data_IF_220705842051
#
_entry.id   IF_220705842051
#
_cell.length_a   1.000
_cell.length_b   1.000
_cell.length_c   1.000
_cell.angle_alpha   90.00
_cell.angle_beta   90.00
_cell.angle_gamma   90.00
#
_symmetry.space_group_name_H-M   'P 1'
#
loop_
_entity.id
_entity.type
_entity.pdbx_description
1 polymer ?
#
# COMPACT_ATOMS: atom_id res chain seq x y z
N UNK A 1 43.76 -29.47 -5.23
CA UNK A 1 42.80 -29.25 -6.24
C UNK A 1 42.16 -28.57 -7.02
N UNK A 2 42.14 -28.03 -8.01
CA UNK A 2 41.28 -26.92 -8.67
C UNK A 2 39.89 -27.49 -8.76
N UNK A 3 38.75 -27.03 -8.15
CA UNK A 3 37.43 -27.34 -8.86
C UNK A 3 37.39 -26.37 -10.15
N UNK A 4 37.33 -26.67 -10.94
CA UNK A 4 36.53 -26.65 -12.75
C UNK A 4 35.15 -26.04 -12.32
N UNK A 5 35.09 -25.10 -12.16
CA UNK A 5 33.06 -24.74 -12.11
C UNK A 5 32.59 -24.76 -13.67
N UNK A 6 31.74 -25.66 -14.20
CA UNK A 6 31.44 -26.13 -15.24
C UNK A 6 29.50 -25.17 -15.26
N UNK A 7 29.91 -24.33 -16.65
CA UNK A 7 28.94 -23.35 -17.55
C UNK A 7 27.89 -23.26 -17.16
N UNK A 8 27.31 -22.31 -16.03
CA UNK A 8 25.88 -21.95 -16.18
C UNK A 8 25.67 -20.82 -17.52
N UNK A 9 24.68 -20.39 -17.59
CA UNK A 9 24.03 -19.87 -18.90
C UNK A 9 24.18 -17.94 -18.70
N UNK A 10 25.08 -17.87 -18.09
CA UNK A 10 26.17 -16.88 -17.59
C UNK A 10 27.63 -16.39 -18.44
N UNK A 11 27.73 -17.52 -18.80
CA UNK A 11 29.07 -17.82 -19.38
C UNK A 11 29.04 -17.15 -20.72
N UNK A 12 28.28 -15.78 -21.48
CA UNK A 12 28.02 -15.84 -22.90
C UNK A 12 28.44 -14.02 -22.57
N UNK A 13 28.30 -13.48 -22.05
CA UNK A 13 29.35 -12.23 -21.47
C UNK A 13 30.63 -11.90 -21.06
N UNK A 14 31.40 -11.72 -22.32
CA UNK A 14 32.96 -11.92 -22.20
C UNK A 14 33.22 -10.99 -20.75
N UNK A 15 33.53 -12.06 -20.21
CA UNK A 15 34.51 -11.61 -19.05
C UNK A 15 35.62 -10.78 -19.22
N UNK A 16 35.79 -9.57 -19.22
CA UNK A 16 37.03 -8.83 -18.92
C UNK A 16 37.65 -9.46 -17.55
N UNK A 17 38.49 -9.89 -17.02
CA UNK A 17 39.45 -10.27 -15.84
C UNK A 17 39.64 -8.89 -14.90
N UNK A 18 39.02 -8.98 -13.97
CA UNK A 18 39.39 -7.35 -13.05
C UNK A 18 40.71 -6.89 -12.96
N UNK A 19 40.55 -6.07 -13.15
CA UNK A 19 41.05 -4.51 -13.33
C UNK A 19 40.39 -4.77 -11.78
N UNK A 20 40.70 -3.59 -10.72
CA UNK A 20 40.26 -3.36 -9.84
C UNK A 20 38.77 -2.46 -10.04
N UNK A 21 37.70 -3.76 -9.73
CA UNK A 21 36.29 -3.34 -9.60
C UNK A 21 35.91 -1.99 -8.93
N UNK A 22 35.75 -0.68 -10.55
CA UNK A 22 35.26 0.37 -9.77
C UNK A 22 33.97 0.45 -9.24
N UNK A 23 33.71 1.12 -7.94
CA UNK A 23 32.54 1.32 -7.28
C UNK A 23 31.67 1.97 -8.71
N UNK A 24 30.15 1.34 -8.70
CA UNK A 24 29.21 2.40 -9.39
C UNK A 24 29.28 3.60 -8.73
N UNK A 25 29.39 4.12 -10.13
CA UNK A 25 29.29 5.74 -9.96
C UNK A 25 27.73 6.25 -9.40
N UNK A 26 26.66 5.36 -9.17
CA UNK A 26 24.96 5.65 -9.20
C UNK A 26 24.58 4.37 -8.18
N UNK A 27 24.06 4.96 -6.97
CA UNK A 27 23.57 4.51 -6.12
C UNK A 27 22.18 5.22 -5.71
N UNK A 28 21.37 4.11 -5.86
CA UNK A 28 20.03 5.03 -5.48
C UNK A 28 19.55 5.09 -3.71
N UNK A 29 19.22 6.42 -3.32
CA UNK A 29 19.12 6.50 -2.32
C UNK A 29 17.47 7.23 -2.09
N UNK A 30 16.96 6.94 -0.88
CA UNK A 30 15.63 7.69 -0.68
C UNK A 30 15.38 9.01 0.23
N UNK A 31 14.70 9.81 0.01
CA UNK A 31 14.90 11.19 0.66
C UNK A 31 13.55 10.67 1.43
N UNK A 32 13.37 11.39 2.83
CA UNK A 32 12.32 11.31 3.71
C UNK A 32 10.87 11.67 2.88
N UNK A 33 10.85 12.62 1.61
CA UNK A 33 9.58 12.73 1.34
C UNK A 33 9.22 11.64 -0.33
N UNK A 34 9.94 10.20 0.00
CA UNK A 34 9.92 9.05 -0.96
C UNK A 34 10.69 9.16 -2.60
N UNK A 35 11.03 10.72 -2.40
CA UNK A 35 11.71 10.35 -3.76
C UNK A 35 13.46 9.68 -4.04
N UNK A 36 13.70 9.23 -4.78
CA UNK A 36 14.69 8.70 -5.00
C UNK A 36 15.60 9.52 -5.86
N UNK A 37 16.98 9.87 -5.30
CA UNK A 37 18.22 10.51 -5.79
C UNK A 37 19.27 9.39 -5.79
N UNK A 38 19.61 9.38 -6.80
CA UNK A 38 21.29 8.57 -7.08
C UNK A 38 22.71 9.64 -6.25
N UNK A 39 23.43 8.81 -6.04
CA UNK A 39 24.60 9.09 -4.91
C UNK A 39 25.94 8.67 -5.34
N UNK A 40 26.72 8.53 -5.13
CA UNK A 40 28.44 7.80 -5.45
C UNK A 40 28.43 7.11 -4.18
N UNK A 41 28.05 6.77 -2.94
CA UNK A 41 28.68 6.41 -1.68
C UNK A 41 26.92 5.71 -0.91
N UNK A 42 27.46 4.44 -0.22
CA UNK A 42 26.48 4.34 0.78
C UNK A 42 26.61 4.77 1.94
N UNK A 43 25.94 5.29 2.90
CA UNK A 43 26.05 5.56 3.88
C UNK A 43 25.43 4.22 5.02
N UNK A 44 27.10 3.49 6.01
CA UNK A 44 26.73 2.72 6.49
C UNK A 44 26.89 3.08 8.24
N UNK A 45 25.94 2.29 8.69
CA UNK A 45 25.85 2.69 10.33
C UNK A 45 27.26 1.81 10.71
N UNK A 46 28.48 2.43 12.04
CA UNK A 46 28.91 1.28 12.77
C UNK A 46 28.04 0.51 13.57
N UNK A 47 28.58 -0.64 14.27
CA UNK A 47 28.27 -1.72 15.02
C UNK A 47 27.51 -0.67 16.35
N UNK A 48 28.33 -0.01 16.69
CA UNK A 48 28.10 1.28 17.95
C UNK A 48 26.84 1.93 17.58
N UNK A 49 26.45 2.69 16.59
CA UNK A 49 25.81 3.37 16.00
C UNK A 49 23.94 2.45 15.59
N UNK A 50 24.72 1.41 14.90
CA UNK A 50 23.54 0.02 14.86
C UNK A 50 22.77 -0.23 16.55
N UNK A 51 23.50 -0.74 17.41
CA UNK A 51 23.21 -0.94 19.05
C UNK A 51 22.66 0.19 19.49
N UNK A 52 22.84 1.53 19.23
CA UNK A 52 22.29 2.52 19.99
C UNK A 52 20.93 3.18 19.54
N UNK A 53 21.01 2.66 17.50
CA UNK A 53 19.67 2.64 17.27
C UNK A 53 18.66 1.71 17.79
N UNK A 54 18.94 0.60 17.71
CA UNK A 54 18.59 -0.38 18.26
C UNK A 54 18.03 -0.32 19.87
N UNK A 55 18.58 0.31 20.53
CA UNK A 55 18.47 0.76 22.04
C UNK A 55 17.38 1.76 22.35
N UNK A 56 16.94 2.40 21.18
CA UNK A 56 16.68 4.02 21.30
C UNK A 56 15.31 3.67 20.76
N UNK A 57 15.01 2.44 19.87
CA UNK A 57 13.73 1.97 19.59
C UNK A 57 13.52 1.03 20.51
N UNK A 58 13.86 0.31 21.61
CA UNK A 58 13.85 -0.24 22.65
C UNK A 58 14.72 -0.19 23.73
N UNK A 59 14.11 0.65 24.60
CA UNK A 59 14.67 1.74 25.42
C UNK A 59 14.50 0.28 27.08
N UNK A 60 15.72 0.00 26.94
CA UNK A 60 16.12 -0.77 28.72
C UNK A 60 15.68 -2.67 28.20
N UNK A 61 15.14 -2.44 26.94
CA UNK A 61 14.58 -3.75 26.95
C UNK A 61 16.03 -4.79 26.00
N UNK A 62 16.99 -4.08 25.83
CA UNK A 62 18.00 -5.24 25.40
C UNK A 62 19.50 -5.31 25.99
N UNK A 63 20.06 -6.52 25.57
CA UNK A 63 21.22 -6.58 26.44
C UNK A 63 22.30 -7.15 25.39
N UNK A 64 23.42 -6.87 25.45
CA UNK A 64 24.45 -7.07 25.22
C UNK A 64 25.22 -8.71 25.19
N UNK A 65 25.15 -10.13 24.34
CA UNK A 65 25.58 -11.15 24.48
C UNK A 65 26.21 -11.91 23.68
N UNK A 66 27.51 -12.31 23.62
CA UNK A 66 28.58 -12.32 22.82
C UNK A 66 28.39 -11.60 21.87
N UNK A 67 28.48 -10.22 21.49
CA UNK A 67 28.48 -8.96 20.58
C UNK A 67 27.55 -8.81 19.98
N UNK A 68 26.12 -9.37 20.02
CA UNK A 68 24.75 -9.77 19.74
C UNK A 68 23.86 -8.89 20.47
N UNK A 69 22.58 -8.43 20.15
CA UNK A 69 22.03 -7.62 20.46
C UNK A 69 20.82 -9.12 21.26
N UNK A 70 20.41 -9.30 22.58
CA UNK A 70 18.97 -9.98 22.99
C UNK A 70 18.18 -8.90 23.81
N UNK A 71 17.04 -9.50 23.85
CA UNK A 71 15.97 -9.24 24.67
C UNK A 71 15.61 -9.37 25.97
N UNK A 72 16.09 -8.90 26.93
CA UNK A 72 15.92 -9.52 28.66
C UNK A 72 14.99 -10.35 28.81
N UNK A 73 13.88 -9.92 28.05
CA UNK A 73 12.65 -10.79 28.53
C UNK A 73 12.49 -12.03 27.34
N UNK A 74 12.01 -12.88 27.70
CA UNK A 74 11.22 -14.34 26.73
C UNK A 74 10.35 -13.80 25.59
N UNK A 75 9.94 -14.39 24.67
CA UNK A 75 8.99 -14.62 24.18
C UNK A 75 7.80 -15.54 25.03
N UNK A 76 7.00 -14.84 24.34
CA UNK A 76 5.38 -15.91 25.17
C UNK A 76 5.53 -17.56 24.57
N UNK A 77 6.14 -18.02 23.93
CA UNK A 77 6.79 -19.51 23.94
C UNK A 77 8.31 -19.37 24.54
N UNK A 78 8.64 -19.29 25.39
CA UNK A 78 9.69 -19.11 26.21
C UNK A 78 10.96 -18.94 25.41
N UNK A 79 11.23 -18.40 24.35
CA UNK A 79 12.54 -18.23 23.63
C UNK A 79 12.83 -17.03 23.62
N UNK A 80 13.93 -16.93 23.66
CA UNK A 80 15.03 -16.05 23.46
C UNK A 80 15.08 -15.20 22.45
N UNK A 81 15.05 -13.98 22.19
CA UNK A 81 14.56 -13.40 20.85
C UNK A 81 16.33 -12.55 20.96
N UNK A 82 17.28 -12.67 19.55
CA UNK A 82 17.98 -11.88 19.15
C UNK A 82 18.06 -11.29 17.78
N UNK A 83 19.20 -10.20 17.51
CA UNK A 83 19.49 -9.70 16.79
C UNK A 83 20.48 -9.84 15.70
N UNK A 84 20.33 -10.21 14.66
CA UNK A 84 21.48 -10.31 13.70
C UNK A 84 22.06 -9.07 12.82
N UNK A 85 22.23 -7.95 13.09
CA UNK A 85 22.24 -6.70 12.29
C UNK A 85 23.53 -6.92 11.06
N UNK A 86 22.85 -6.39 9.85
CA UNK A 86 23.70 -5.90 8.82
C UNK A 86 23.18 -4.43 8.10
N UNK A 87 24.15 -3.82 8.04
CA UNK A 87 23.51 -2.46 6.63
C UNK A 87 22.91 -3.10 5.44
N UNK A 88 22.02 -2.07 5.11
CA UNK A 88 21.54 -2.53 3.52
C UNK A 88 22.10 -1.27 2.99
N UNK A 89 23.12 -1.89 1.87
CA UNK A 89 24.09 -1.31 0.89
C UNK A 89 23.55 -1.93 0.03
N UNK A 90 24.24 -1.07 -1.62
CA UNK A 90 24.18 -0.86 -2.82
C UNK A 90 25.18 -2.50 -3.11
N UNK A 91 25.04 -3.29 -3.92
CA UNK A 91 25.44 -4.51 -3.92
C UNK A 91 26.91 -4.25 -4.71
N UNK A 92 27.42 -3.26 -5.17
CA UNK A 92 28.50 -2.73 -5.71
C UNK A 92 28.79 -3.47 -7.18
N UNK A 93 30.01 -3.03 -7.93
CA UNK A 93 30.58 -3.49 -9.31
C UNK A 93 29.19 -3.16 -10.53
N UNK A 94 28.66 -3.81 -11.27
CA UNK A 94 28.07 -3.49 -12.30
C UNK A 94 26.33 -3.56 -12.08
N UNK A 95 25.95 -3.96 -11.05
CA UNK A 95 24.57 -3.84 -10.74
C UNK A 95 23.60 -2.61 -10.70
N UNK A 96 22.44 -3.02 -10.61
CA UNK A 96 21.89 -1.65 -11.26
C UNK A 96 21.60 -0.60 -10.15
N UNK A 97 21.50 0.35 -9.80
CA UNK A 97 21.46 1.20 -9.12
C UNK A 97 20.60 0.75 -7.75
N UNK A 98 19.30 0.08 -7.74
CA UNK A 98 18.39 0.16 -7.10
C UNK A 98 18.55 -0.94 -6.32
N UNK A 99 19.64 -2.20 -6.75
CA UNK A 99 19.74 -3.42 -5.87
C UNK A 99 20.69 -3.34 -5.07
N UNK A 100 19.85 -3.63 -3.60
CA UNK A 100 20.69 -3.46 -2.40
C UNK A 100 20.90 -5.02 -1.31
N UNK A 101 21.39 -4.83 -1.13
CA UNK A 101 21.48 -6.20 0.22
C UNK A 101 22.08 -5.87 1.71
N UNK A 102 21.95 -7.14 2.11
CA UNK A 102 22.73 -7.67 3.30
C UNK A 102 23.76 -8.64 2.98
N UNK A 103 24.99 -8.52 3.63
CA UNK A 103 26.05 -9.23 3.75
C UNK A 103 25.66 -10.62 4.99
N UNK A 104 25.49 -11.70 4.68
CA UNK A 104 24.78 -12.41 5.62
C UNK A 104 26.57 -13.27 5.57
N UNK A 105 27.26 -13.38 7.20
CA UNK A 105 28.61 -13.68 6.97
C UNK A 105 28.41 -15.33 7.22
N UNK A 106 29.94 -15.70 6.24
CA UNK A 106 30.02 -16.82 6.22
C UNK A 106 29.53 -17.90 8.16
N UNK A 107 29.60 -17.14 9.09
CA UNK A 107 29.01 -17.39 10.52
C UNK A 107 27.90 -17.70 10.48
N UNK A 108 27.36 -16.96 9.58
CA UNK A 108 25.85 -17.35 10.22
C UNK A 108 24.51 -18.41 10.22
N UNK A 109 25.13 -19.67 9.69
CA UNK A 109 24.30 -20.70 9.59
C UNK A 109 24.62 -21.05 10.61
N UNK A 110 26.28 -21.47 10.86
CA UNK A 110 26.52 -22.06 12.40
C UNK A 110 26.19 -21.33 13.42
N UNK A 111 26.00 -19.87 13.89
CA UNK A 111 25.47 -19.11 14.97
C UNK A 111 23.64 -19.62 14.79
N UNK A 112 23.06 -19.64 13.80
CA UNK A 112 21.68 -19.80 13.77
C UNK A 112 21.13 -21.21 14.16
N UNK A 113 22.27 -21.80 13.86
CA UNK A 113 22.01 -23.44 13.86
C UNK A 113 21.99 -23.66 16.15
N UNK A 114 23.32 -23.05 16.37
CA UNK A 114 23.87 -22.88 18.01
C UNK A 114 22.28 -22.30 18.21
N UNK A 115 21.87 -21.43 17.98
CA UNK A 115 20.32 -20.34 18.93
C UNK A 115 19.40 -21.21 18.33
N UNK A 116 19.31 -22.07 17.80
CA UNK A 116 18.13 -22.82 17.33
C UNK A 116 18.07 -24.17 18.49
N UNK A 117 19.49 -24.71 18.45
CA UNK A 117 19.85 -25.33 19.48
C UNK A 117 19.41 -25.13 21.23
N UNK A 118 19.41 -23.88 21.08
CA UNK A 118 19.41 -22.78 22.63
C UNK A 118 18.22 -22.48 23.09
N UNK A 119 17.27 -22.45 21.77
CA UNK A 119 15.39 -21.84 22.11
C UNK A 119 16.06 -20.63 22.00
N UNK A 120 16.50 -19.85 20.95
CA UNK A 120 17.13 -18.91 20.63
C UNK A 120 16.47 -18.20 19.55
N UNK A 121 15.47 -17.44 19.15
CA UNK A 121 15.07 -17.29 18.27
C UNK A 121 15.43 -15.82 17.41
N UNK A 122 16.55 -15.89 16.50
CA UNK A 122 17.42 -15.25 15.33
C UNK A 122 16.39 -14.00 14.28
N UNK A 123 16.27 -12.83 14.68
CA UNK A 123 15.99 -12.20 13.11
C UNK A 123 17.33 -11.80 12.82
N UNK A 124 16.94 -11.68 11.25
CA UNK A 124 18.33 -11.63 10.11
C UNK A 124 17.85 -10.32 9.89
N UNK A 125 18.29 -8.97 10.53
CA UNK A 125 17.67 -7.49 10.11
C UNK A 125 18.47 -6.83 9.00
N UNK A 126 18.16 -6.38 8.30
CA UNK A 126 18.99 -5.38 7.55
C UNK A 126 18.30 -3.49 8.11
N UNK A 127 19.49 -2.84 8.26
CA UNK A 127 19.33 -1.61 8.89
C UNK A 127 19.88 -0.89 7.61
N UNK A 128 18.74 0.01 7.06
CA UNK A 128 18.36 1.04 5.66
C UNK A 128 18.19 2.27 6.44
N UNK A 129 19.42 3.43 6.14
CA UNK A 129 19.93 4.87 6.66
C UNK A 129 20.60 5.11 5.31
N UNK A 130 19.72 6.62 5.30
CA UNK A 130 20.11 7.95 4.39
C UNK A 130 19.73 8.99 4.88
N UNK A 131 20.93 9.76 5.15
CA UNK A 131 20.93 11.20 5.86
C UNK A 131 21.10 12.17 4.65
N UNK A 132 20.68 13.02 4.51
CA UNK A 132 21.10 14.25 2.96
C UNK A 132 21.71 15.49 4.09
N UNK A 133 23.16 15.43 3.80
CA UNK A 133 23.48 16.63 4.72
C UNK A 133 23.35 16.73 6.85
N UNK A 134 23.75 15.41 7.31
CA UNK A 134 23.49 15.31 8.83
C UNK A 134 22.48 15.29 9.28
N UNK A 135 20.69 15.72 8.42
CA UNK A 135 19.58 16.16 8.77
C UNK A 135 19.01 14.64 9.09
N UNK A 136 17.45 14.59 9.82
CA UNK A 136 17.07 13.94 9.42
C UNK A 136 16.55 13.00 8.27
N UNK A 137 17.15 11.76 8.25
CA UNK A 137 16.90 10.70 7.42
C UNK A 137 15.84 9.89 7.16
N UNK A 138 15.89 9.23 6.28
CA UNK A 138 15.37 7.94 5.87
C UNK A 138 16.34 6.91 7.00
N UNK A 139 15.40 6.14 7.73
CA UNK A 139 15.62 4.73 8.30
C UNK A 139 14.35 3.70 7.84
N UNK A 140 15.18 2.36 7.59
CA UNK A 140 13.53 1.37 7.41
C UNK A 140 14.61 0.58 7.93
N UNK A 141 13.51 -0.93 8.56
CA UNK A 141 14.17 -1.78 8.92
C UNK A 141 13.94 -3.42 8.30
N UNK A 142 14.90 -4.18 7.84
CA UNK A 142 14.54 -5.44 6.71
C UNK A 142 14.53 -6.25 7.51
N UNK A 143 13.30 -7.27 7.51
CA UNK A 143 13.69 -8.24 8.35
C UNK A 143 13.83 -9.25 7.41
N UNK A 144 14.37 -10.21 7.26
CA UNK A 144 15.19 -11.54 6.24
C UNK A 144 14.67 -12.72 6.96
N UNK A 145 14.29 -14.10 6.05
CA UNK A 145 14.08 -15.10 6.39
C UNK A 145 15.31 -15.70 6.99
N UNK A 146 15.49 -15.90 8.39
CA UNK A 146 16.94 -16.35 9.45
C UNK A 146 16.71 -17.79 8.56
N UNK A 147 16.08 -18.92 8.54
CA UNK A 147 16.09 -19.93 8.23
C UNK A 147 16.54 -20.04 6.47
N UNK A 148 15.85 -19.74 5.84
CA UNK A 148 16.40 -19.41 4.35
C UNK A 148 17.80 -18.68 4.42
N UNK A 149 18.55 -18.07 4.81
CA UNK A 149 20.07 -18.20 4.55
C UNK A 149 20.78 -19.00 5.53
N UNK A 150 20.51 -18.89 6.86
CA UNK A 150 20.98 -20.12 7.41
C UNK A 150 21.56 -21.54 6.59
N UNK A 151 20.51 -21.93 5.83
CA UNK A 151 20.50 -23.02 4.94
C UNK A 151 21.20 -23.12 3.73
N UNK A 152 21.30 -22.44 3.21
CA UNK A 152 21.79 -21.94 1.86
C UNK A 152 23.83 -22.61 2.19
N UNK A 153 24.10 -23.53 0.95
CA UNK A 153 25.24 -24.08 1.03
C UNK A 153 26.21 -22.63 -0.02
N UNK A 154 26.09 -21.74 0.11
CA UNK A 154 27.16 -20.83 -0.48
C UNK A 154 27.99 -20.10 0.34
N UNK A 155 28.87 -20.01 -0.12
CA UNK A 155 29.79 -19.08 0.45
C UNK A 155 29.21 -17.52 -0.16
N UNK A 156 29.27 -16.70 1.37
CA UNK A 156 29.19 -15.37 0.29
C UNK A 156 27.45 -15.55 0.02
N UNK A 157 26.42 -15.88 1.12
CA UNK A 157 25.10 -15.42 1.16
C UNK A 157 24.83 -14.05 1.00
N UNK A 158 23.92 -13.33 -0.10
CA UNK A 158 23.66 -11.72 0.48
C UNK A 158 21.71 -12.13 0.15
N UNK A 159 21.37 -11.09 0.96
CA UNK A 159 20.07 -11.13 1.22
C UNK A 159 19.63 -9.83 0.70
N UNK A 160 18.55 -9.94 -0.27
CA UNK A 160 18.59 -8.80 -1.07
C UNK A 160 17.22 -8.12 -1.37
N UNK A 161 16.95 -6.46 -1.19
CA UNK A 161 16.10 -5.74 -1.20
C UNK A 161 16.42 -4.63 -1.96
N UNK A 162 15.67 -4.26 -2.83
CA UNK A 162 15.24 -2.92 -4.14
C UNK A 162 15.22 -1.73 -4.13
N UNK A 163 15.16 -0.17 -4.04
CA UNK A 163 14.78 0.77 -3.53
C UNK A 163 13.65 0.95 -3.02
N UNK A 164 12.52 0.33 -4.67
CA UNK A 164 11.52 0.51 -4.49
C UNK A 164 10.05 -0.40 -3.54
N UNK A 165 11.12 -1.44 -2.68
CA UNK A 165 10.61 -2.55 -1.48
C UNK A 165 10.73 -1.47 -0.80
N UNK A 166 11.97 -0.50 -0.34
CA UNK A 166 12.30 0.60 0.91
C UNK A 166 10.99 1.72 0.58
N UNK A 167 11.24 2.26 -0.47
CA UNK A 167 10.08 3.48 -1.20
C UNK A 167 8.78 3.14 -0.72
N UNK A 168 8.15 1.79 -1.08
CA UNK A 168 6.89 1.15 -0.81
C UNK A 168 6.85 1.35 0.97
N UNK A 169 7.77 0.82 1.49
CA UNK A 169 8.25 0.99 3.70
C UNK A 169 7.87 2.31 3.65
N UNK A 170 8.12 3.20 2.89
CA UNK A 170 8.61 4.73 3.54
C UNK A 170 7.12 5.17 3.88
N UNK A 171 6.56 5.31 2.71
CA UNK A 171 5.10 5.57 1.94
C UNK A 171 3.98 4.95 3.06
N UNK A 172 4.47 3.36 3.23
CA UNK A 172 2.80 3.16 3.72
C UNK A 172 3.48 2.56 4.91
N UNK A 173 4.54 2.38 5.71
CA UNK A 173 4.92 2.39 7.22
C UNK A 173 5.41 0.72 6.96
N UNK A 174 4.99 -0.03 5.95
CA UNK A 174 5.79 -1.64 5.81
C UNK A 174 5.56 -1.75 3.95
N UNK A 175 6.28 -2.71 4.23
CA UNK A 175 6.25 -3.52 3.37
C UNK A 175 6.31 -5.28 2.91
N UNK A 176 5.93 -5.72 2.20
CA UNK A 176 6.31 -7.00 2.47
C UNK A 176 5.98 -8.25 0.77
N UNK A 177 6.78 -9.00 0.67
CA UNK A 177 6.80 -9.08 -0.62
C UNK A 177 7.80 -10.48 -0.14
N UNK A 178 6.81 -11.85 -1.41
CA UNK A 178 7.95 -12.92 -1.39
C UNK A 178 9.01 -12.48 -2.11
N UNK A 179 10.14 -13.33 -2.69
CA UNK A 179 11.42 -13.30 -3.23
C UNK A 179 10.91 -14.65 -4.06
N UNK A 180 11.65 -14.99 -5.17
CA UNK A 180 11.59 -15.53 -6.23
C UNK A 180 11.91 -17.21 -6.02
N UNK A 181 11.90 -17.28 -4.57
CA UNK A 181 12.34 -18.45 -3.72
C UNK A 181 11.36 -18.49 -2.43
N UNK A 182 9.93 -18.17 -2.71
CA UNK A 182 8.94 -18.25 -1.70
C UNK A 182 9.45 -17.52 -0.39
N UNK A 183 10.59 -16.92 -0.28
CA UNK A 183 11.13 -16.18 0.97
C UNK A 183 10.16 -14.89 1.44
N UNK A 184 10.06 -14.63 2.57
CA UNK A 184 9.39 -13.96 3.03
C UNK A 184 10.52 -12.16 3.16
N UNK A 185 10.12 -11.44 2.75
CA UNK A 185 10.80 -10.25 2.85
C UNK A 185 9.94 -9.18 3.73
N UNK A 186 10.00 -8.55 4.27
CA UNK A 186 9.09 -7.65 5.45
C UNK A 186 10.27 -6.10 5.63
N UNK A 187 9.41 -5.27 5.08
CA UNK A 187 10.04 -3.75 5.12
C UNK A 187 9.58 -3.00 5.96
N UNK A 188 9.87 -2.42 7.14
CA UNK A 188 9.21 -1.61 7.90
C UNK A 188 9.58 -0.02 8.20
N UNK A 189 8.72 0.74 8.64
CA UNK A 189 9.48 1.97 9.36
C UNK A 189 9.57 2.06 10.86
N UNK A 190 10.53 2.62 11.40
CA UNK A 190 10.89 2.34 13.03
C UNK A 190 9.27 2.21 13.78
N UNK A 191 8.26 2.41 14.14
CA UNK A 191 6.76 2.39 14.96
C UNK A 191 6.62 0.91 13.92
N UNK A 192 6.48 0.54 13.01
CA UNK A 192 6.10 -0.94 12.84
C UNK A 192 7.21 -1.89 13.20
N UNK A 193 8.57 -1.48 12.54
CA UNK A 193 8.93 -2.72 13.60
C UNK A 193 9.10 -3.11 14.74
N UNK A 194 8.98 -1.69 15.85
CA UNK A 194 8.29 -1.93 17.16
C UNK A 194 7.43 -2.89 17.78
N UNK A 195 6.36 -2.10 16.37
CA UNK A 195 5.24 -3.37 16.91
C UNK A 195 4.99 -4.53 16.67
N UNK A 196 5.93 -5.11 15.49
CA UNK A 196 6.64 -6.50 15.26
C UNK A 196 7.57 -7.28 15.76
N UNK A 197 8.21 -6.46 16.80
CA UNK A 197 9.29 -7.20 17.68
C UNK A 197 8.39 -7.52 18.82
N UNK A 198 7.49 -6.51 19.13
CA UNK A 198 6.91 -6.70 20.64
C UNK A 198 5.25 -8.09 20.21
N UNK A 199 5.00 -7.88 18.85
CA UNK A 199 3.83 -9.10 18.56
C UNK A 199 4.60 -10.64 18.71
N UNK A 200 6.07 -10.52 18.01
CA UNK A 200 6.77 -11.57 18.30
C UNK A 200 7.31 -11.85 19.67
N UNK A 201 7.09 -11.04 20.44
CA UNK A 201 7.77 -11.26 21.92
C UNK A 201 6.31 -11.73 23.22
N UNK A 202 4.85 -11.54 22.32
CA UNK A 202 4.06 -11.31 23.20
C UNK A 202 2.79 -12.25 22.56
N UNK A 203 3.50 -13.03 21.26
CA UNK A 203 2.99 -14.01 20.60
C UNK A 203 1.57 -13.79 19.98
N UNK A 204 1.20 -12.45 20.18
CA UNK A 204 0.15 -11.63 19.20
C UNK A 204 0.35 -12.19 17.61
N UNK A 205 -0.30 -12.58 17.39
CA UNK A 205 -0.41 -12.30 15.84
C UNK A 205 -0.34 -10.75 15.05
N UNK A 206 0.74 -10.90 14.48
CA UNK A 206 0.57 -9.85 13.59
C UNK A 206 -0.40 -9.70 12.77
N UNK A 207 -1.16 -8.58 12.76
CA UNK A 207 -2.90 -8.33 12.08
C UNK A 207 -1.30 -8.87 10.81
N UNK A 208 -1.95 -9.77 10.09
CA UNK A 208 -1.53 -10.20 8.73
C UNK A 208 -1.74 -8.41 7.98
N UNK A 209 -0.25 -8.14 7.71
CA UNK A 209 -0.31 -7.37 6.30
C UNK A 209 -0.82 -8.43 5.35
N UNK A 210 -2.25 -8.71 4.97
CA UNK A 210 -2.95 -8.96 4.27
C UNK A 210 -2.26 -8.39 2.97
N UNK A 211 -1.79 -9.30 1.67
CA UNK A 211 -1.61 -9.05 0.36
C UNK A 211 -2.23 -8.37 -0.38
N UNK A 212 -3.34 -6.66 -0.03
CA UNK A 212 -4.14 -6.67 -0.64
C UNK A 212 -4.17 -6.58 -2.29
N UNK A 213 -2.71 -7.63 -3.25
CA UNK A 213 -2.52 -7.30 -4.18
C UNK A 213 -3.49 -7.81 -5.17
N UNK A 214 -4.14 -8.76 -4.57
CA UNK A 214 -5.21 -9.37 -5.25
C UNK A 214 -6.56 -8.40 -5.50
N UNK A 215 -7.16 -7.57 -4.08
CA UNK A 215 -8.10 -6.91 -4.48
C UNK A 215 -7.96 -5.82 -5.46
N UNK A 216 -6.44 -5.08 -4.97
CA UNK A 216 -6.34 -3.88 -6.33
C UNK A 216 -6.25 -4.71 -7.80
N UNK A 217 -6.02 -6.18 -7.80
CA UNK A 217 -5.48 -6.52 -8.71
C UNK A 217 -7.21 -6.90 -9.61
N UNK A 218 -8.19 -7.05 -8.62
CA UNK A 218 -9.47 -7.02 -9.02
C UNK A 218 -9.82 -6.09 -9.45
N UNK A 219 -10.15 -4.83 -8.62
CA UNK A 219 -10.57 -3.61 -9.72
C UNK A 219 -9.92 -3.15 -10.62
N UNK A 220 -8.42 -3.72 -10.83
CA UNK A 220 -7.86 -3.05 -12.18
C UNK A 220 -8.49 -4.01 -13.37
N UNK A 221 -8.69 -4.87 -12.87
CA UNK A 221 -9.51 -5.87 -14.34
C UNK A 221 -10.69 -5.80 -14.04
N UNK A 222 -11.41 -4.92 -13.37
CA UNK A 222 -12.66 -4.36 -13.73
C UNK A 222 -12.63 -2.95 -14.29
N UNK A 223 -11.83 -2.21 -14.00
CA UNK A 223 -11.55 -0.96 -14.88
C UNK A 223 -11.10 -1.07 -16.67
N UNK A 224 -10.20 -2.20 -16.31
CA UNK A 224 -9.81 -2.27 -17.96
C UNK A 224 -11.24 -3.17 -18.57
N UNK A 225 -12.71 -3.31 -18.14
CA UNK A 225 -13.52 -3.86 -18.97
C UNK A 225 -14.31 -2.80 -19.01
N UNK A 226 -14.03 -1.11 -18.32
CA UNK A 226 -14.88 -0.11 -18.07
C UNK A 226 -14.84 0.47 -20.14
N UNK A 227 -15.43 1.02 -20.70
CA UNK A 227 -15.43 1.82 -22.20
C UNK A 227 -14.90 3.28 -21.61
N UNK A 228 -13.73 3.25 -22.21
CA UNK A 228 -12.84 4.81 -21.89
C UNK A 228 -13.90 5.70 -22.01
N UNK A 229 -15.48 6.01 -22.49
CA UNK A 229 -16.16 7.20 -22.77
C UNK A 229 -17.55 6.43 -22.57
N UNK A 230 -17.94 6.70 -21.77
CA UNK A 230 -19.26 6.45 -21.03
C UNK A 230 -20.54 7.98 -21.50
N UNK A 231 -21.98 7.70 -22.03
CA UNK A 231 -22.86 8.17 -22.43
C UNK A 231 -23.83 8.70 -21.40
N UNK A 232 -24.25 9.15 -20.86
CA UNK A 232 -25.42 9.61 -20.04
C UNK A 232 -26.73 8.93 -20.28
N UNK A 233 -27.24 8.78 -21.63
CA UNK A 233 -28.49 8.01 -22.07
C UNK A 233 -28.06 6.42 -22.11
N UNK A 234 -27.09 6.06 -22.27
CA UNK A 234 -26.60 4.37 -22.31
C UNK A 234 -26.30 4.05 -21.18
N UNK A 235 -26.00 5.22 -20.05
CA UNK A 235 -25.99 4.63 -18.61
C UNK A 235 -27.67 4.63 -17.65
N UNK A 236 -28.32 5.13 -17.86
CA UNK A 236 -29.70 5.71 -17.80
C UNK A 236 -30.28 3.96 -18.58
N UNK A 237 -30.50 3.90 -19.75
CA UNK A 237 -30.86 2.70 -20.02
C UNK A 237 -30.60 1.60 -19.42
N UNK A 238 -29.25 1.09 -19.26
CA UNK A 238 -28.98 -0.15 -18.19
C UNK A 238 -29.06 0.09 -16.96
N UNK A 239 -29.83 1.56 -16.25
CA UNK A 239 -29.96 1.47 -15.31
C UNK A 239 -31.45 1.24 -14.71
N UNK A 240 -32.40 1.82 -16.34
CA UNK A 240 -33.84 1.53 -16.05
C UNK A 240 -33.91 -0.32 -16.82
N UNK A 241 -33.58 -0.47 -17.22
CA UNK A 241 -33.40 -1.92 -17.83
C UNK A 241 -33.32 -2.92 -16.85
N UNK A 242 -32.27 -2.66 -15.56
CA UNK A 242 -32.38 -3.43 -14.60
C UNK A 242 -33.19 -3.07 -13.93
N UNK A 243 -33.84 -2.13 -13.89
CA UNK A 243 -34.66 -1.63 -12.74
C UNK A 243 -33.89 -0.92 -11.16
N UNK A 244 -32.78 -0.27 -11.88
CA UNK A 244 -31.66 -0.12 -10.60
C UNK A 244 -32.60 1.05 -9.57
N UNK A 245 -32.36 0.71 -8.28
CA UNK A 245 -32.71 2.11 -7.75
C UNK A 245 -32.54 3.57 -7.67
N UNK A 246 -31.03 3.51 -8.16
CA UNK A 246 -30.66 5.26 -9.05
C UNK A 246 -31.22 5.81 -10.37
N UNK A 247 -31.22 4.93 -10.50
CA UNK A 247 -32.07 5.40 -12.25
C UNK A 247 -32.29 6.87 -12.24
N UNK A 248 -33.11 7.06 -11.01
CA UNK A 248 -34.08 8.41 -10.61
C UNK A 248 -33.79 9.79 -10.14
N UNK A 249 -31.89 9.30 -10.16
CA UNK A 249 -31.24 10.10 -9.87
C UNK A 249 -30.26 11.51 -10.75
N UNK A 250 -30.31 12.51 -10.88
CA UNK A 250 -29.39 13.16 -11.78
C UNK A 250 -28.14 12.81 -12.13
N UNK A 251 -27.64 12.66 -11.26
CA UNK A 251 -25.96 12.71 -11.07
C UNK A 251 -25.45 11.47 -11.46
N UNK A 252 -25.76 10.93 -13.05
CA UNK A 252 -26.17 9.51 -13.67
C UNK A 252 -24.20 9.17 -13.20
N UNK A 253 -23.24 9.55 -12.85
CA UNK A 253 -21.98 9.26 -13.03
C UNK A 253 -21.42 8.96 -12.00
N UNK A 254 -21.82 8.72 -10.99
CA UNK A 254 -21.90 8.68 -9.50
C UNK A 254 -22.51 7.36 -9.69
N UNK A 255 -23.72 7.14 -9.34
CA UNK A 255 -24.52 6.40 -9.53
C UNK A 255 -24.54 5.16 -10.45
N UNK A 256 -24.29 5.25 -11.13
CA UNK A 256 -23.61 4.84 -12.30
C UNK A 256 -22.39 3.49 -12.34
N UNK A 257 -21.84 4.30 -11.59
CA UNK A 257 -20.04 3.89 -11.09
C UNK A 257 -20.22 2.48 -9.74
N UNK A 258 -21.86 2.81 -8.58
CA UNK A 258 -21.90 1.94 -7.88
C UNK A 258 -22.96 0.88 -8.56
N UNK A 259 -23.58 1.18 -9.62
CA UNK A 259 -24.59 0.19 -10.29
C UNK A 259 -23.34 -0.86 -10.71
N UNK A 260 -22.30 -0.30 -11.99
CA UNK A 260 -21.44 -0.99 -12.57
C UNK A 260 -20.91 -1.79 -11.21
N UNK A 261 -19.82 -1.37 -10.12
CA UNK A 261 -19.34 -2.02 -9.23
C UNK A 261 -20.26 -3.05 -8.93
N UNK A 262 -21.26 -2.78 -8.26
CA UNK A 262 -21.82 -3.87 -8.07
C UNK A 262 -22.41 -5.21 -9.34
N UNK A 263 -22.65 -5.36 -10.39
CA UNK A 263 -22.86 -5.97 -11.40
C UNK A 263 -20.94 -6.48 -11.33
N UNK A 264 -20.52 -6.11 -11.64
CA UNK A 264 -19.25 -6.58 -11.92
C UNK A 264 -18.90 -7.28 -10.64
N UNK A 265 -18.94 -7.00 -9.59
CA UNK A 265 -19.19 -8.28 -8.13
C UNK A 265 -20.38 -9.16 -8.61
N UNK A 266 -21.45 -9.02 -9.25
CA UNK A 266 -22.25 -10.28 -8.91
C UNK A 266 -22.04 -11.19 -9.96
N UNK A 267 -21.33 -10.59 -11.39
CA UNK A 267 -21.04 -11.32 -12.27
C UNK A 267 -19.86 -12.25 -11.94
N UNK A 268 -18.80 -11.41 -11.46
CA UNK A 268 -17.36 -11.93 -11.29
C UNK A 268 -16.94 -12.49 -9.55
N UNK A 269 -17.95 -13.38 -9.14
CA UNK A 269 -18.00 -13.44 -7.47
C UNK A 269 -16.48 -13.25 -6.72
N UNK A 270 -16.43 -12.35 -6.04
CA UNK A 270 -15.11 -12.82 -5.08
C UNK A 270 -15.56 -13.11 -3.76
N UNK A 271 -15.22 -13.63 -3.10
CA UNK A 271 -15.60 -13.80 -1.60
C UNK A 271 -14.69 -12.81 -0.60
N UNK A 272 -14.12 -12.35 -1.09
CA UNK A 272 -13.21 -11.40 -0.11
C UNK A 272 -14.05 -10.27 -0.31
N UNK A 273 -14.82 -9.61 -1.35
CA UNK A 273 -15.28 -8.13 -1.62
C UNK A 273 -17.10 -8.39 -1.61
N UNK A 274 -17.76 -7.96 -1.12
CA UNK A 274 -19.07 -8.04 -0.73
C UNK A 274 -19.47 -6.51 -1.02
N UNK A 275 -20.80 -6.59 -1.66
CA UNK A 275 -21.35 -5.57 -1.97
C UNK A 275 -21.99 -5.14 -0.72
N UNK A 276 -21.72 -4.18 0.20
CA UNK A 276 -22.31 -3.63 1.74
C UNK A 276 -23.46 -2.91 1.45
N UNK A 277 -24.63 -3.33 2.32
CA UNK A 277 -25.95 -2.66 2.65
C UNK A 277 -25.90 -1.90 4.22
N UNK A 278 -25.83 -0.68 4.07
CA UNK A 278 -25.88 -0.76 5.94
C UNK A 278 -27.20 -0.65 6.35
N UNK A 279 -28.31 -0.58 5.54
CA UNK A 279 -29.25 -0.88 5.68
C UNK A 279 -30.28 -2.36 6.42
N UNK A 280 -29.49 -3.32 5.81
CA UNK A 280 -29.52 -4.83 6.56
C UNK A 280 -29.16 -4.98 7.94
N UNK A 281 -28.04 -4.00 8.62
CA UNK A 281 -27.06 -4.59 9.40
C UNK A 281 -26.75 -3.43 10.41
N UNK A 282 -27.54 -2.59 10.83
CA UNK A 282 -27.43 -1.31 11.22
C UNK A 282 -25.86 -0.61 11.60
N UNK A 283 -25.35 -1.25 10.49
CA UNK A 283 -23.70 -0.54 10.78
C UNK A 283 -23.24 0.28 10.37
N UNK A 284 -21.91 0.91 9.78
CA UNK A 284 -21.41 2.09 8.83
C UNK A 284 -21.74 2.18 7.62
N UNK A 285 -22.28 3.17 6.85
CA UNK A 285 -22.97 3.45 5.82
C UNK A 285 -21.32 3.64 4.97
N UNK A 286 -21.29 2.43 3.97
CA UNK A 286 -20.48 2.18 2.73
C UNK A 286 -20.59 1.35 2.26
N UNK A 287 -20.39 1.43 0.47
CA UNK A 287 -20.18 0.17 -0.50
C UNK A 287 -20.12 -1.03 -0.46
N UNK A 288 -18.72 -1.10 -0.04
CA UNK A 288 -18.11 -2.61 -0.29
C UNK A 288 -17.79 -3.16 1.42
N UNK A 289 -18.05 -4.22 1.98
CA UNK A 289 -17.30 -5.09 3.28
C UNK A 289 -15.87 -5.85 2.48
N UNK A 290 -14.73 -5.82 2.93
CA UNK A 290 -13.51 -6.47 2.21
C UNK A 290 -13.31 -7.49 3.08
N UNK A 291 -13.75 -8.89 2.74
CA UNK A 291 -13.83 -10.25 4.22
C UNK A 291 -12.57 -10.31 4.91
N UNK A 292 -11.32 -10.02 4.25
CA UNK A 292 -10.07 -10.31 5.20
C UNK A 292 -10.23 -9.63 6.13
N UNK A 293 -10.70 -8.83 6.75
CA UNK A 293 -10.17 -8.48 7.97
C UNK A 293 -10.94 -7.83 8.42
N UNK A 294 -11.52 -7.95 9.79
CA UNK A 294 -12.60 -7.61 10.50
C UNK A 294 -12.69 -5.47 10.47
N UNK A 295 -13.62 -4.47 10.41
CA UNK A 295 -13.59 -3.41 9.95
C UNK A 295 -12.44 -2.92 8.66
N UNK A 296 -12.71 -3.26 7.58
CA UNK A 296 -12.37 -3.54 6.29
C UNK A 296 -13.68 -3.08 5.67
N UNK A 297 -13.83 -1.74 5.29
CA UNK A 297 -14.77 -1.51 3.98
C UNK A 297 -13.94 -0.82 2.78
N UNK A 298 -14.91 -0.25 2.18
CA UNK A 298 -14.73 0.52 0.82
C UNK A 298 -15.52 1.36 0.65
N UNK A 299 -15.77 2.33 -0.45
CA UNK A 299 -16.48 3.22 -1.22
C UNK A 299 -16.24 3.33 -2.32
N UNK A 300 -17.50 3.69 -2.97
CA UNK A 300 -17.17 4.03 -4.75
C UNK A 300 -17.69 5.23 -4.55
N UNK A 301 -16.13 5.89 -5.54
CA UNK A 301 -16.77 7.67 -5.74
C UNK A 301 -16.36 7.70 -7.36
N UNK A 302 -16.86 8.58 -8.13
CA UNK A 302 -16.36 9.04 -8.82
C UNK A 302 -16.44 10.55 -8.69
N UNK A 303 -15.33 11.05 -9.46
CA UNK A 303 -15.29 12.57 -9.64
C UNK A 303 -14.54 13.12 -10.40
N UNK A 304 -14.40 14.65 -11.01
CA UNK A 304 -13.37 14.95 -11.53
C UNK A 304 -12.06 15.17 -10.99
N UNK A 305 -11.37 14.72 -11.98
CA UNK A 305 -10.16 14.41 -12.00
C UNK A 305 -9.50 15.56 -11.69
N UNK A 306 -9.41 16.87 -11.60
CA UNK A 306 -9.24 18.07 -11.09
C UNK A 306 -9.70 18.43 -9.53
N UNK A 307 -10.47 17.74 -9.32
CA UNK A 307 -10.91 17.90 -8.00
C UNK A 307 -10.93 17.20 -7.00
N UNK A 308 -10.92 17.49 -5.28
CA UNK A 308 -10.54 16.72 -4.33
C UNK A 308 -11.77 15.78 -3.99
N UNK A 309 -11.59 14.37 -3.58
CA UNK A 309 -12.16 13.46 -3.74
C UNK A 309 -13.00 13.57 -2.01
N UNK A 310 -14.39 13.69 -2.36
CA UNK A 310 -15.52 14.10 -1.22
C UNK A 310 -15.56 12.57 -0.81
N UNK A 311 -15.16 12.54 0.56
CA UNK A 311 -15.44 11.34 1.63
C UNK A 311 -16.83 11.13 2.57
N UNK A 312 -16.85 10.40 3.09
CA UNK A 312 -18.42 10.00 3.65
C UNK A 312 -18.38 10.87 4.47
N UNK A 313 -19.59 10.54 5.89
CA UNK A 313 -20.18 11.33 6.68
C UNK A 313 -19.25 11.24 7.60
N UNK A 314 -18.52 12.14 8.51
CA UNK A 314 -17.89 12.46 9.81
C UNK A 314 -18.04 11.21 10.96
N UNK A 315 -18.74 10.82 11.02
CA UNK A 315 -19.11 9.95 12.06
C UNK A 315 -18.75 8.58 11.29
N UNK A 316 -19.04 8.12 10.15
CA UNK A 316 -18.63 6.86 10.02
C UNK A 316 -17.39 6.49 10.13
N UNK A 317 -16.45 7.52 9.35
CA UNK A 317 -15.15 7.36 8.65
C UNK A 317 -14.78 7.41 10.37
N UNK A 318 -14.78 8.28 11.59
CA UNK A 318 -14.43 8.66 13.28
C UNK A 318 -14.68 7.57 13.93
N UNK A 319 -16.11 6.47 13.60
CA UNK A 319 -16.15 5.22 14.32
C UNK A 319 -15.45 4.36 13.44
N UNK A 320 -14.97 4.18 12.29
CA UNK A 320 -14.30 3.19 11.37
C UNK A 320 -12.86 3.15 12.12
N UNK A 321 -12.47 4.56 11.51
CA UNK A 321 -10.92 4.70 11.90
C UNK A 321 -10.29 4.88 13.09
N UNK A 322 -10.84 5.43 14.07
CA UNK A 322 -10.32 6.45 15.44
C UNK A 322 -10.87 5.10 16.32
N UNK A 323 -12.09 4.73 16.41
CA UNK A 323 -12.61 3.70 17.72
C UNK A 323 -12.52 2.51 17.00
N UNK A 324 -12.84 1.69 15.92
CA UNK A 324 -12.40 0.41 15.61
C UNK A 324 -11.07 0.17 15.09
N UNK A 325 -10.38 1.43 14.78
CA UNK A 325 -8.71 0.87 14.29
C UNK A 325 -9.18 0.33 12.27
N UNK A 326 -9.88 -0.02 12.11
CA UNK A 326 -9.84 -0.19 10.69
C UNK A 326 -9.86 1.01 9.54
N UNK A 327 -10.00 -0.17 8.49
CA UNK A 327 -9.22 0.68 6.96
C UNK A 327 -10.45 1.38 6.27
N UNK A 328 -10.35 2.11 5.32
CA UNK A 328 -11.14 2.43 4.12
C UNK A 328 -10.51 2.88 3.11
N UNK A 329 -10.76 2.22 1.93
CA UNK A 329 -10.24 2.18 0.57
C UNK A 329 -11.75 3.39 -0.19
N UNK A 330 -11.07 4.64 -0.71
CA UNK A 330 -12.18 4.60 -1.51
C UNK A 330 -11.30 4.74 -3.18
N UNK A 331 -12.64 3.98 -3.83
CA UNK A 331 -12.47 3.68 -5.02
C UNK A 331 -12.58 4.29 -6.01
N UNK A 332 -12.23 5.31 -6.52
CA UNK A 332 -12.42 6.97 -7.09
C UNK A 332 -11.75 6.83 -8.73
N UNK A 333 -13.24 6.66 -9.45
CA UNK A 333 -12.92 6.90 -10.79
C UNK A 333 -13.09 8.40 -11.12
N UNK A 334 -11.63 8.91 -11.70
CA UNK A 334 -11.53 10.24 -12.07
C UNK A 334 -11.68 10.19 -13.46
N UNK A 335 -12.38 11.22 -13.94
CA UNK A 335 -12.92 11.39 -15.46
C UNK A 335 -12.79 13.09 -15.88
N UNK A 336 -12.82 13.25 -17.12
CA UNK A 336 -12.90 14.61 -17.71
C UNK A 336 -14.35 14.56 -18.24
N UNK A 337 -15.29 15.94 -17.56
CA UNK A 337 -16.54 15.34 -17.85
C UNK A 337 -17.13 16.10 -18.84
N UNK A 338 -18.23 15.61 -20.33
CA UNK A 338 -18.95 17.15 -20.88
C UNK A 338 -20.69 17.59 -20.70
N UNK A 339 -20.18 18.96 -20.82
CA UNK A 339 -21.95 19.25 -20.14
C UNK A 339 -23.04 18.82 -20.79
N UNK A 340 -24.23 18.36 -20.22
CA UNK A 340 -25.28 18.02 -21.60
C UNK A 340 -25.66 19.33 -22.09
N UNK A 341 -25.69 20.55 -21.63
CA UNK A 341 -25.96 22.10 -22.04
C UNK A 341 -25.36 21.98 -23.04
N UNK A 342 -23.93 21.51 -23.64
CA UNK A 342 -23.11 21.74 -25.27
C UNK A 342 -23.89 21.12 -26.05
N UNK A 343 -24.89 19.83 -26.05
CA UNK A 343 -25.27 18.96 -26.32
C UNK A 343 -26.94 19.34 -26.77
N UNK A 344 -27.17 20.41 -26.10
CA UNK A 344 -28.70 20.92 -26.70
C UNK A 344 -29.60 19.95 -25.23
N UNK A 345 -29.02 19.72 -24.16
CA UNK A 345 -29.29 19.05 -23.19
C UNK A 345 -30.15 17.51 -23.32
N UNK A 346 -29.66 16.74 -24.29
CA UNK A 346 -30.40 15.87 -24.68
C UNK A 346 -30.46 14.51 -23.39
N UNK A 347 -29.22 14.42 -22.58
CA UNK A 347 -29.13 13.33 -21.68
C UNK A 347 -30.79 13.90 -20.86
N UNK A 348 -30.42 15.04 -20.38
CA UNK A 348 -31.46 15.76 -19.73
C UNK A 348 -33.58 15.31 -20.32
N UNK A 349 -33.19 16.06 -21.22
CA UNK A 349 -34.55 15.93 -22.03
C UNK A 349 -34.95 14.20 -22.13
N UNK A 350 -33.92 13.02 -22.29
CA UNK A 350 -34.87 11.42 -22.76
C UNK A 350 -34.75 11.46 -21.09
N UNK A 351 -34.26 11.35 -19.88
CA UNK A 351 -34.44 11.64 -18.29
C UNK A 351 -35.65 12.10 -18.14
N UNK A 352 -35.90 12.64 -18.19
CA UNK A 352 -36.73 13.59 -17.85
C UNK A 352 -38.71 12.39 -18.94
N UNK A 353 -38.26 12.67 -20.03
CA UNK A 353 -39.57 11.78 -20.87
C UNK A 353 -39.40 10.31 -19.85
N UNK A 354 -38.09 10.08 -19.55
CA UNK A 354 -38.70 8.27 -19.04
C UNK A 354 -39.13 8.42 -17.42
N UNK A 355 -38.87 9.94 -16.81
CA UNK A 355 -39.54 10.20 -15.53
C UNK A 355 -40.97 10.41 -15.29
N UNK A 356 -41.49 10.76 -17.01
CA UNK A 356 -43.17 11.47 -16.53
C UNK A 356 -43.04 12.88 -16.80
N UNK A 357 -42.07 13.72 -16.89
CA UNK A 357 -41.69 15.03 -16.21
C UNK A 357 -42.02 15.55 -17.57
N UNK A 358 -42.23 16.62 -17.29
CA UNK A 358 -42.81 17.89 -18.62
C UNK A 358 -41.92 18.62 -18.64
N UNK A 359 -41.49 19.09 -17.41
CA UNK A 359 -40.20 20.39 -17.37
C UNK A 359 -39.10 20.22 -16.73
N UNK A 360 -38.15 20.36 -17.39
CA UNK A 360 -36.53 20.42 -17.46
C UNK A 360 -36.67 20.80 -15.72
N UNK A 361 -36.06 20.03 -15.05
CA UNK A 361 -35.53 20.11 -13.83
C UNK A 361 -34.53 20.81 -13.65
N UNK A 362 -34.08 21.87 -12.46
CA UNK A 362 -33.07 22.87 -12.04
C UNK A 362 -32.21 22.20 -12.10
N UNK A 363 -31.41 20.68 -11.94
CA UNK A 363 -30.71 20.30 -11.74
C UNK A 363 -29.91 20.21 -13.43
N UNK A 364 -30.64 21.07 -14.64
CA UNK A 364 -30.06 20.79 -16.45
C UNK A 364 -28.96 21.05 -15.88
N UNK A 365 -28.24 21.89 -15.48
CA UNK A 365 -26.89 23.01 -15.40
C UNK A 365 -25.95 21.80 -14.80
N UNK A 366 -26.36 20.70 -14.16
CA UNK A 366 -25.12 19.83 -13.61
C UNK A 366 -25.39 18.51 -13.94
N UNK A 367 -26.25 17.97 -15.37
CA UNK A 367 -26.26 17.10 -16.12
C UNK A 367 -25.16 17.13 -16.78
N UNK A 368 -24.45 15.73 -17.17
CA UNK A 368 -23.44 15.14 -18.13
C UNK A 368 -23.89 14.57 -19.40
N UNK A 369 -23.77 14.65 -20.57
CA UNK A 369 -23.72 14.11 -21.47
C UNK A 369 -22.58 12.78 -21.43
N UNK A 370 -21.80 13.18 -21.37
CA UNK A 370 -20.40 11.90 -21.49
C UNK A 370 -19.30 12.21 -20.23
N UNK A 371 -18.71 11.55 -19.64
CA UNK A 371 -17.68 10.99 -19.06
C UNK A 371 -16.50 10.58 -19.78
N UNK A 372 -14.97 10.82 -19.67
CA UNK A 372 -14.16 10.30 -20.01
C UNK A 372 -13.09 9.53 -19.07
N UNK A 373 -12.91 8.58 -18.79
CA UNK A 373 -12.30 8.37 -17.89
C UNK A 373 -10.68 8.76 -18.24
N UNK A 374 -10.13 9.36 -16.88
CA UNK A 374 -8.42 9.14 -16.82
C UNK A 374 -7.98 7.91 -16.32
N UNK A 375 -8.49 7.87 -15.01
CA UNK A 375 -7.97 6.87 -14.21
C UNK A 375 -9.01 6.51 -13.40
N UNK A 376 -8.62 5.10 -12.97
CA UNK A 376 -9.34 4.64 -11.12
C UNK A 376 -8.07 4.65 -10.32
N UNK A 377 -8.24 5.28 -9.55
CA UNK A 377 -7.12 5.13 -8.01
C UNK A 377 -8.02 4.78 -6.62
N UNK A 378 -7.02 4.43 -6.36
CA UNK A 378 -7.48 3.78 -4.94
C UNK A 378 -6.69 4.58 -3.86
N UNK A 379 -7.35 5.01 -2.96
CA UNK A 379 -6.86 5.59 -1.87
C UNK A 379 -7.40 5.05 -0.28
N UNK A 380 -6.15 4.70 0.20
CA UNK A 380 -6.28 4.49 1.56
C UNK A 380 -6.68 5.30 2.89
N UNK A 381 -7.90 5.17 3.74
CA UNK A 381 -7.53 5.99 5.20
C UNK A 381 -7.96 4.88 6.21
N UNK A 382 -6.80 4.95 6.68
CA UNK A 382 -6.27 4.55 8.41
C UNK A 382 -5.85 5.63 9.38
N UNK A 383 -5.84 4.97 10.21
CA UNK A 383 -4.84 5.59 11.77
C UNK A 383 -3.91 6.62 11.04
N UNK A 384 -3.23 6.20 10.17
CA UNK A 384 -2.23 7.04 9.82
C UNK A 384 -2.22 8.25 8.61
N UNK A 385 -3.22 7.71 7.97
CA UNK A 385 -3.74 8.40 6.78
C UNK A 385 -4.61 9.89 7.45
N UNK A 386 -5.84 9.73 8.20
CA UNK A 386 -6.73 10.32 9.34
C UNK A 386 -6.35 11.75 9.20
N UNK A 387 -5.24 12.28 9.53
CA UNK A 387 -4.82 13.05 9.39
C UNK A 387 -4.38 14.32 8.52
N UNK A 388 -4.45 13.79 7.14
CA UNK A 388 -4.13 14.60 6.03
C UNK A 388 -5.68 14.62 5.29
N UNK A 389 -7.42 13.86 6.13
CA UNK A 389 -8.27 14.40 5.82
C UNK A 389 -8.76 16.04 6.12
N UNK A 390 -9.67 16.30 5.53
CA UNK A 390 -10.23 17.87 5.66
C UNK A 390 -11.66 17.68 5.86
N UNK A 391 -12.47 18.35 6.72
CA UNK A 391 -13.61 18.57 7.50
C UNK A 391 -14.33 19.28 5.93
N UNK A 392 -15.15 19.04 5.85
CA UNK A 392 -16.07 19.98 5.08
C UNK A 392 -17.69 20.42 5.02
N UNK A 393 -18.20 21.14 5.50
CA UNK A 393 -19.54 21.44 5.32
C UNK A 393 -20.57 20.92 3.91
N UNK A 394 -21.58 20.38 4.29
CA UNK A 394 -22.17 19.61 2.88
C UNK A 394 -23.40 20.59 2.78
N UNK A 395 -24.10 21.21 1.68
CA UNK A 395 -25.02 22.16 2.02
C UNK A 395 -26.38 21.30 2.35
N UNK A 396 -27.00 22.33 2.76
CA UNK A 396 -28.09 21.83 3.44
C UNK A 396 -29.25 20.95 2.19
N UNK A 397 -30.36 20.28 2.58
CA UNK A 397 -31.02 19.42 2.37
C UNK A 397 -32.69 19.68 2.37
N UNK A 398 -33.45 20.32 1.25
CA UNK A 398 -34.80 21.01 1.97
C UNK A 398 -34.58 21.38 3.36
N UNK A 399 -33.79 22.64 3.60
CA UNK A 399 -33.54 23.29 4.87
C UNK A 399 -32.78 22.52 6.19
N UNK A 400 -33.03 21.50 6.11
CA UNK A 400 -32.21 20.41 6.61
C UNK A 400 -31.23 20.37 6.71
N UNK A 401 -29.89 21.00 8.13
CA UNK A 401 -28.29 20.65 7.93
C UNK A 401 -28.49 19.24 7.92
N UNK A 402 -27.13 19.09 6.83
CA UNK A 402 -26.40 17.79 6.64
C UNK A 402 -25.10 17.36 7.75
N UNK A 403 -24.94 16.38 8.11
CA UNK A 403 -23.96 16.42 8.90
C UNK A 403 -22.45 16.58 7.85
N UNK A 404 -21.40 17.16 8.12
CA UNK A 404 -19.98 17.42 8.01
C UNK A 404 -19.55 15.85 7.10
N UNK A 405 -18.83 16.18 6.58
CA UNK A 405 -17.74 14.97 6.07
C UNK A 405 -16.65 15.17 5.58
N UNK A 406 -15.77 14.18 6.03
CA UNK A 406 -14.49 14.41 5.36
C UNK A 406 -14.10 14.09 3.81
N UNK A 407 -12.93 15.09 3.29
CA UNK A 407 -12.56 14.43 1.82
C UNK A 407 -11.00 14.93 1.77
N UNK A 408 -10.50 13.85 0.68
CA UNK A 408 -9.14 14.10 0.43
C UNK A 408 -9.16 15.34 -0.28
N UNK A 409 -8.02 16.23 0.54
CA UNK A 409 -7.67 17.63 -0.62
C UNK A 409 -6.42 17.05 -1.70
N UNK A 410 -6.65 17.43 -2.94
CA UNK A 410 -5.87 17.78 -3.78
C UNK A 410 -4.34 16.98 -4.24
N UNK A 411 -3.39 18.16 -2.91
CA UNK A 411 -2.18 18.25 -2.83
C UNK A 411 -2.62 16.71 -2.19
N UNK A 412 -2.82 15.98 -1.43
CA UNK A 412 -2.90 14.89 -0.13
C UNK A 412 -3.00 13.56 -1.22
N UNK A 413 -3.41 13.26 -2.43
CA UNK A 413 -3.82 12.31 -3.43
C UNK A 413 -2.94 11.65 -3.71
N UNK A 414 -1.98 12.25 -3.52
CA UNK A 414 -0.32 11.25 -3.92
C UNK A 414 0.11 10.82 -2.58
N UNK A 415 -0.37 11.25 -1.46
CA UNK A 415 -0.33 10.44 -0.45
C UNK A 415 -0.10 9.37 0.04
N UNK A 416 -1.82 9.23 -0.26
CA UNK A 416 -2.83 8.35 0.45
C UNK A 416 -3.44 6.98 -1.32
N UNK A 417 -2.88 7.67 -2.12
CA UNK A 417 -2.76 6.99 -3.36
C UNK A 417 -2.53 5.93 -3.38
N UNK A 418 -2.70 4.42 -2.99
CA UNK A 418 -2.18 2.74 -2.98
C UNK A 418 -2.21 2.20 -3.97
N UNK A 419 -2.69 2.78 -5.13
CA UNK A 419 -2.94 1.89 -6.60
C UNK A 419 -3.43 3.21 -7.98
N UNK A 420 -3.20 2.68 -8.92
CA UNK A 420 -3.59 3.82 -9.96
C UNK A 420 -3.94 3.05 -11.36
N UNK A 421 -4.76 2.78 -12.00
CA UNK A 421 -4.98 2.20 -13.09
C UNK A 421 -5.54 3.50 -14.04
N UNK A 422 -4.68 3.51 -15.68
CA UNK A 422 -5.22 4.75 -16.51
C UNK A 422 -5.26 3.82 -17.59
#
# INVERSE_FOLDING_TARGET
MARVYKNGPWAESGRVMPGKRKEPKHIDQLLPNGKIIVVEEDQKFSSKETKDLLNRIFPGELEVKNKLLFFKKKTKNGKELCFYTRNVIHLGGYWSSEKKRIEVGDNFPDLYAQNKRNNIETILLGCYHYYLNGKDGVRLYVCFSANTYATRNTNNSAAHVHTIDLQNALKNGIYRRLDKSNNELLVLNEENFRKHIHNLMTGAELQEIKDDKYLLDYFGQMYATLPKTLYGIDCYEQMFADNDQNRKQSAWEGWYMEYYVKKYLELHRSKAIEWWSSKKNGDLDFDLKFCTEENFYGDVKSDDAKKSVQGNKKSNIDILVKEKGGRLWYIVFEFSPEKDSKHGNKTTVWWNKKLGKEKLHSYASRMKYSITFESMNVYEINQFAFKYLKEFEVSPCNGRPREKKYRIPNKMKEYLRIYQCT
#
